data_IF_925555665824
#
_entry.id   IF_925555665824
#
_cell.length_a   1.000
_cell.length_b   1.000
_cell.length_c   1.000
_cell.angle_alpha   90.00
_cell.angle_beta   90.00
_cell.angle_gamma   90.00
#
_symmetry.space_group_name_H-M   'P 1'
#
loop_
_entity.id
_entity.type
_entity.pdbx_description
1 polymer ?
#
# COMPACT_ATOMS: atom_id res chain seq x y z
N UNK A 1 -11.80 -24.53 7.67
CA UNK A 1 -11.18 -23.89 6.62
C UNK A 1 -10.38 -22.63 6.49
N UNK A 2 -9.23 -22.48 5.88
CA UNK A 2 -7.88 -21.41 5.93
C UNK A 2 -8.55 -20.39 4.74
N UNK A 3 -8.34 -18.89 5.35
CA UNK A 3 -8.72 -17.81 4.02
C UNK A 3 -7.09 -17.65 4.19
N UNK A 4 -6.42 -17.34 3.47
CA UNK A 4 -4.83 -16.97 3.11
C UNK A 4 -5.42 -15.08 2.53
N UNK A 5 -4.70 -14.47 2.96
CA UNK A 5 -4.67 -13.50 2.34
C UNK A 5 -2.97 -12.74 1.98
N UNK A 6 -2.34 -12.06 0.97
CA UNK A 6 -1.34 -11.95 0.51
C UNK A 6 -1.38 -10.55 0.88
N UNK A 7 -0.81 -9.97 1.54
CA UNK A 7 0.27 -9.12 2.21
C UNK A 7 1.15 -8.60 1.26
N UNK A 8 -0.15 -7.57 0.13
CA UNK A 8 1.06 -6.37 -0.43
C UNK A 8 2.04 -5.41 0.46
N UNK A 9 1.19 -5.05 1.14
CA UNK A 9 1.64 -3.69 2.40
C UNK A 9 2.16 -2.61 1.49
N UNK A 10 3.52 -2.24 1.48
CA UNK A 10 4.21 -1.30 0.65
C UNK A 10 5.14 -1.64 -0.04
N UNK A 11 5.37 -2.86 -0.85
CA UNK A 11 6.01 -3.76 -1.97
C UNK A 11 5.58 -3.13 -3.33
N UNK A 12 4.36 -2.60 -3.25
CA UNK A 12 4.50 -1.85 -4.63
C UNK A 12 5.17 -0.82 -4.80
N UNK A 13 6.06 -0.20 -4.22
CA UNK A 13 6.82 0.88 -3.70
C UNK A 13 6.08 2.24 -4.64
N UNK A 14 5.01 2.98 -4.46
CA UNK A 14 4.01 3.63 -5.04
C UNK A 14 3.64 3.77 -6.47
N UNK A 15 4.06 2.23 -7.17
CA UNK A 15 3.86 1.96 -8.48
C UNK A 15 2.33 1.55 -8.21
N UNK A 16 1.42 2.12 -9.27
CA UNK A 16 0.10 1.40 -9.35
C UNK A 16 0.01 -0.10 -10.11
N UNK A 17 1.04 -0.07 -11.23
CA UNK A 17 1.50 -0.87 -12.04
C UNK A 17 2.07 -2.40 -11.00
N UNK A 18 2.88 -2.07 -10.51
CA UNK A 18 3.35 -3.00 -9.72
C UNK A 18 2.20 -3.81 -8.66
N UNK A 19 1.50 -2.84 -8.27
CA UNK A 19 0.74 -3.08 -7.25
C UNK A 19 -0.42 -4.06 -7.80
N UNK A 20 -0.61 -3.47 -9.27
CA UNK A 20 -2.06 -4.29 -10.12
C UNK A 20 -1.15 -6.06 -10.57
N UNK A 21 0.43 -5.66 -10.66
CA UNK A 21 1.23 -7.28 -11.21
C UNK A 21 1.05 -7.94 -9.52
N UNK A 22 1.15 -7.35 -8.70
CA UNK A 22 1.20 -7.89 -7.32
C UNK A 22 0.05 -8.81 -6.92
N UNK A 23 -1.46 -7.89 -7.08
CA UNK A 23 -2.53 -8.60 -7.37
C UNK A 23 -2.83 -9.89 -7.96
N UNK A 24 -2.60 -9.59 -9.16
CA UNK A 24 -2.57 -10.67 -10.31
C UNK A 24 -1.92 -12.12 -10.01
N UNK A 25 -0.61 -11.89 -9.01
CA UNK A 25 0.41 -12.66 -8.74
C UNK A 25 -0.63 -13.32 -7.70
N UNK A 26 -1.12 -12.60 -6.57
CA UNK A 26 -1.50 -13.65 -5.34
C UNK A 26 -3.13 -14.36 -5.76
N UNK A 27 -3.76 -13.59 -6.58
CA UNK A 27 -5.16 -14.47 -7.26
C UNK A 27 -4.49 -15.60 -8.01
N UNK A 28 -3.62 -15.64 -8.88
CA UNK A 28 -3.12 -17.09 -9.26
C UNK A 28 -2.40 -17.79 -8.59
N UNK A 29 -1.87 -17.42 -7.30
CA UNK A 29 -1.67 -18.17 -5.81
C UNK A 29 -2.51 -18.56 -5.28
N UNK A 30 -3.95 -18.44 -5.43
CA UNK A 30 -5.03 -18.62 -5.06
C UNK A 30 -5.22 -18.37 -3.68
N UNK A 31 -4.54 -16.93 -3.28
CA UNK A 31 -4.93 -16.04 -2.45
C UNK A 31 -6.43 -15.51 -2.22
N UNK A 32 -6.91 -15.79 -1.33
CA UNK A 32 -8.35 -15.28 -0.97
C UNK A 32 -8.54 -13.55 -1.35
N UNK A 33 -7.71 -12.91 -0.26
CA UNK A 33 -7.57 -11.93 -0.24
C UNK A 33 -5.99 -11.24 -0.76
N UNK A 34 -6.38 -9.98 -0.62
CA UNK A 34 -5.21 -8.92 -0.58
C UNK A 34 -5.17 -8.17 0.10
N UNK A 35 -4.15 -7.59 0.95
CA UNK A 35 -4.18 -6.10 1.52
C UNK A 35 -2.91 -5.49 1.28
N UNK A 36 -3.24 -4.08 1.70
CA UNK A 36 -2.38 -3.16 1.61
C UNK A 36 -2.21 -2.27 3.01
N UNK A 37 -1.27 -1.40 3.26
CA UNK A 37 -0.92 -0.19 4.55
C UNK A 37 -1.29 0.86 3.62
N UNK A 38 -2.09 1.69 4.73
CA UNK A 38 -2.24 2.96 4.82
C UNK A 38 -1.92 3.81 6.02
N UNK A 39 -0.68 5.03 6.22
CA UNK A 39 -0.37 5.47 6.80
C UNK A 39 -0.74 7.38 6.46
N UNK A 40 -1.36 8.38 7.10
CA UNK A 40 -0.46 9.06 7.02
C UNK A 40 0.94 9.95 8.00
N UNK A 41 2.08 9.58 6.88
CA UNK A 41 3.01 9.55 7.33
C UNK A 41 3.65 10.87 8.00
N UNK A 42 3.04 11.95 8.40
CA UNK A 42 3.29 13.50 9.18
C UNK A 42 3.03 12.82 10.86
N UNK A 43 2.20 11.79 10.96
CA UNK A 43 1.49 11.59 12.08
C UNK A 43 2.09 10.27 12.53
N UNK A 44 2.50 9.13 12.02
CA UNK A 44 3.28 8.12 12.10
C UNK A 44 4.63 8.38 12.85
N UNK A 45 5.54 9.20 12.36
CA UNK A 45 7.01 9.15 12.67
C UNK A 45 6.90 10.51 12.96
N UNK A 46 8.11 10.89 13.84
CA UNK A 46 8.58 11.55 14.71
C UNK A 46 9.58 12.49 13.58
N UNK A 47 9.30 13.83 13.45
CA UNK A 47 9.92 15.15 12.32
C UNK A 47 11.60 14.51 12.69
N UNK A 48 12.27 14.23 13.58
CA UNK A 48 13.47 13.54 13.58
C UNK A 48 13.81 12.50 12.90
N UNK A 49 12.42 11.80 12.86
CA UNK A 49 13.26 10.63 11.97
C UNK A 49 12.88 10.94 10.43
N UNK A 50 12.13 11.32 10.03
CA UNK A 50 11.39 11.81 8.92
C UNK A 50 12.68 12.68 8.25
N UNK A 51 13.16 13.75 8.94
CA UNK A 51 14.06 14.75 8.23
C UNK A 51 15.49 13.59 8.19
N UNK A 52 15.49 12.81 8.98
CA UNK A 52 17.10 11.63 8.93
C UNK A 52 17.13 11.17 7.55
N UNK A 53 18.81 11.20 7.21
CA UNK A 53 19.00 10.70 5.75
C UNK A 53 18.77 9.05 5.26
N UNK A 54 18.37 9.06 4.33
CA UNK A 54 18.05 8.37 3.69
C UNK A 54 18.21 8.03 1.86
N UNK A 55 18.82 8.02 1.55
CA UNK A 55 19.48 7.36 -0.12
C UNK A 55 18.34 6.61 -0.78
N UNK A 56 17.53 7.53 -1.37
CA UNK A 56 16.53 6.40 -2.02
C UNK A 56 15.99 6.97 -3.49
N UNK A 57 15.55 6.08 -4.39
CA UNK A 57 15.10 6.29 -5.81
C UNK A 57 14.23 7.43 -5.88
N UNK A 58 13.58 8.14 -4.51
CA UNK A 58 12.76 9.04 -4.60
C UNK A 58 12.45 10.12 -3.59
N UNK A 59 14.14 10.46 -3.29
CA UNK A 59 14.45 11.45 -2.05
C UNK A 59 16.14 10.86 -1.33
N UNK A 60 16.21 11.94 -0.71
CA UNK A 60 17.18 11.65 0.53
C UNK A 60 16.94 11.48 1.99
N UNK A 61 15.71 11.60 2.10
CA UNK A 61 14.84 11.87 3.66
C UNK A 61 14.09 10.21 3.44
N UNK A 62 13.54 10.06 4.88
CA UNK A 62 12.69 9.16 5.53
C UNK A 62 11.55 9.08 5.10
N UNK A 63 11.29 10.52 4.99
CA UNK A 63 9.71 11.35 4.69
C UNK A 63 9.64 11.06 3.53
N UNK A 64 10.65 11.61 2.09
CA UNK A 64 10.18 11.76 0.83
C UNK A 64 10.01 10.13 0.53
N UNK A 65 10.72 9.06 0.54
CA UNK A 65 10.83 7.56 0.60
C UNK A 65 9.48 6.78 0.64
N UNK A 66 8.77 7.32 2.10
CA UNK A 66 7.72 7.33 2.69
C UNK A 66 6.38 7.68 2.13
N UNK A 67 6.02 8.84 1.87
CA UNK A 67 5.77 9.97 1.08
C UNK A 67 4.98 8.84 -0.23
N UNK A 68 6.51 8.92 -0.75
CA UNK A 68 6.01 8.41 -2.30
C UNK A 68 5.59 6.67 -2.23
N UNK A 69 5.57 6.55 -1.56
CA UNK A 69 5.22 4.87 -1.15
C UNK A 69 3.74 5.00 -0.73
N UNK A 70 2.87 5.87 -0.08
CA UNK A 70 1.40 6.08 0.01
C UNK A 70 0.66 6.39 -1.11
N UNK A 71 -0.28 5.46 -0.85
CA UNK A 71 -1.64 5.47 -2.38
C UNK A 71 -2.37 6.87 -1.95
N UNK A 72 -2.35 7.64 -2.78
CA UNK A 72 -3.65 8.61 -2.84
C UNK A 72 -4.99 7.30 -2.81
N UNK A 73 -6.65 8.26 -2.39
CA UNK A 73 -7.78 8.12 -2.58
C UNK A 73 -7.99 7.22 -3.93
N UNK A 74 -7.62 8.12 -4.80
CA UNK A 74 -7.84 7.92 -6.22
C UNK A 74 -6.95 6.76 -6.90
N UNK A 75 -5.72 6.40 -6.20
CA UNK A 75 -4.90 5.34 -6.07
C UNK A 75 -5.85 4.05 -6.11
N UNK A 76 -6.11 4.06 -5.01
CA UNK A 76 -7.03 3.10 -4.20
C UNK A 76 -7.90 2.42 -4.70
N UNK A 77 -8.79 3.64 -5.24
CA UNK A 77 -9.86 3.35 -6.54
C UNK A 77 -9.59 2.67 -7.71
N UNK A 78 -8.32 3.05 -8.70
CA UNK A 78 -7.58 2.18 -9.63
C UNK A 78 -7.55 0.66 -9.05
N UNK A 79 -7.41 0.29 -7.59
CA UNK A 79 -6.64 -1.05 -7.18
C UNK A 79 -8.19 -1.57 -6.83
N UNK A 80 -9.10 -0.89 -6.30
CA UNK A 80 -10.49 -1.03 -6.47
C UNK A 80 -11.26 -2.11 -7.57
N UNK A 81 -10.87 -1.18 -8.44
CA UNK A 81 -11.90 -1.45 -9.93
C UNK A 81 -10.81 -2.69 -10.45
N UNK A 82 -9.38 -2.94 -10.35
CA UNK A 82 -8.78 -3.79 -10.43
C UNK A 82 -9.16 -5.40 -9.82
N UNK A 83 -9.10 -4.77 -8.66
CA UNK A 83 -9.56 -6.34 -7.81
C UNK A 83 -10.86 -6.82 -7.81
N UNK A 84 -12.02 -5.94 -8.37
CA UNK A 84 -12.86 -6.32 -8.34
C UNK A 84 -13.38 -7.20 -10.13
N UNK A 85 -12.48 -6.62 -10.60
CA UNK A 85 -12.31 -7.77 -12.08
C UNK A 85 -11.68 -8.65 -12.14
N UNK A 86 -10.44 -8.56 -11.05
CA UNK A 86 -9.95 -10.04 -10.36
C UNK A 86 -10.51 -11.05 -9.89
N UNK A 87 -11.34 -10.80 -9.41
CA UNK A 87 -12.53 -11.45 -8.37
C UNK A 87 -11.71 -11.64 -6.80
N UNK A 88 -11.03 -10.85 -6.53
CA UNK A 88 -10.59 -10.72 -5.35
C UNK A 88 -10.50 -9.52 -4.04
N UNK A 89 -11.40 -10.15 -2.90
CA UNK A 89 -11.38 -8.86 -1.97
C UNK A 89 -10.10 -8.42 -1.51
N UNK A 90 -9.80 -7.23 -1.45
CA UNK A 90 -9.17 -6.49 -0.24
C UNK A 90 -9.47 -5.39 0.25
N UNK A 91 -8.67 -5.04 1.71
CA UNK A 91 -8.46 -3.90 2.70
C UNK A 91 -7.31 -3.94 2.29
N UNK A 92 -7.72 -2.70 3.54
CA UNK A 92 -5.99 -1.75 4.10
C UNK A 92 -6.16 -2.13 5.63
N UNK A 93 -5.26 -2.15 6.01
CA UNK A 93 -4.43 -1.96 7.25
C UNK A 93 -4.15 -0.62 7.60
N UNK A 94 -5.28 0.82 8.34
CA UNK A 94 -5.11 1.55 8.47
C UNK A 94 -4.29 1.70 9.99
N UNK A 95 -3.43 2.62 10.00
CA UNK A 95 -1.99 2.89 11.30
C UNK A 95 -2.72 4.38 11.76
N UNK A 96 -3.74 5.15 11.35
CA UNK A 96 -3.92 6.00 12.03
C UNK A 96 -5.58 6.79 11.42
N UNK A 97 -6.04 7.12 12.54
CA UNK A 97 -7.93 7.84 11.99
C UNK A 97 -7.83 8.39 10.58
N UNK A 98 -7.38 9.00 9.97
CA UNK A 98 -7.15 9.74 8.52
C UNK A 98 -7.22 8.34 7.38
N UNK A 99 -6.26 7.27 7.55
CA UNK A 99 -5.85 6.65 6.94
C UNK A 99 -7.58 5.34 6.40
N UNK A 100 -8.74 5.88 7.15
CA UNK A 100 -9.68 4.98 6.74
C UNK A 100 -10.23 5.33 5.22
N UNK A 101 -10.65 4.49 4.77
CA UNK A 101 -11.06 4.56 3.25
C UNK A 101 -12.65 4.11 3.41
N UNK A 102 -13.20 4.72 3.09
CA UNK A 102 -14.73 4.45 2.67
C UNK A 102 -15.27 4.26 1.60
#
# INVERSE_FOLDING_TARGET
MVFVTAEIGTNHMGSLDLAKKLIDVAKSSGCDAVKFQKRNVEKVYSKKFLDSPLESPWGSTQREMRQHREFSLKQFQLIDKHCKKRKIPWYVSCWDIESQIR
#
